data_IF_326588654940
#
_entry.id   IF_326588654940
#
_cell.length_a   1.000
_cell.length_b   1.000
_cell.length_c   1.000
_cell.angle_alpha   90.00
_cell.angle_beta   90.00
_cell.angle_gamma   90.00
#
_symmetry.space_group_name_H-M   'P 1'
#
loop_
_entity.id
_entity.type
_entity.pdbx_description
1 polymer ?
#
# COMPACT_ATOMS: atom_id res chain seq x y z
N UNK A 1 -45.11 14.23 60.02
CA UNK A 1 -43.90 13.55 60.97
C UNK A 1 -43.43 12.20 60.21
N UNK A 2 -44.21 10.48 60.19
CA UNK A 2 -43.58 9.91 59.51
C UNK A 2 -43.35 9.63 57.96
N UNK A 3 -44.20 10.02 57.30
CA UNK A 3 -44.06 10.64 55.92
C UNK A 3 -42.93 11.23 55.32
N UNK A 4 -42.78 12.33 55.96
CA UNK A 4 -41.79 13.31 55.75
C UNK A 4 -40.44 12.96 56.27
N UNK A 5 -40.08 12.33 57.65
CA UNK A 5 -38.50 11.56 57.82
C UNK A 5 -38.29 10.42 56.98
N UNK A 6 -38.95 9.56 56.52
CA UNK A 6 -38.85 8.54 55.30
C UNK A 6 -38.75 9.36 54.07
N UNK A 7 -39.26 10.18 53.71
CA UNK A 7 -38.74 11.22 52.78
C UNK A 7 -37.22 11.73 52.46
N UNK A 8 -37.38 12.32 53.72
CA UNK A 8 -35.74 12.71 53.94
C UNK A 8 -34.55 11.70 54.06
N UNK A 9 -34.74 10.90 54.18
CA UNK A 9 -34.14 9.69 54.39
C UNK A 9 -33.48 8.89 53.20
N UNK A 10 -34.99 8.54 52.17
CA UNK A 10 -34.93 8.72 50.83
C UNK A 10 -33.92 9.08 50.15
N UNK A 11 -34.03 10.82 50.18
CA UNK A 11 -33.00 11.70 49.36
C UNK A 11 -31.87 11.54 49.81
N UNK A 12 -31.34 11.39 51.39
CA UNK A 12 -30.18 11.62 51.67
C UNK A 12 -29.50 9.47 51.04
N UNK A 13 -29.78 8.47 51.32
CA UNK A 13 -29.96 7.42 50.33
C UNK A 13 -29.56 7.46 48.49
N UNK A 14 -30.79 8.63 47.90
CA UNK A 14 -30.59 8.37 46.15
C UNK A 14 -28.92 9.89 46.19
N UNK A 15 -28.79 10.96 47.18
CA UNK A 15 -27.67 11.51 47.18
C UNK A 15 -26.68 10.58 47.22
N UNK A 16 -26.17 9.62 48.33
CA UNK A 16 -25.50 9.09 48.59
C UNK A 16 -25.08 7.88 47.64
N UNK A 17 -26.38 7.40 46.82
CA UNK A 17 -25.57 6.38 45.53
C UNK A 17 -25.37 7.11 44.62
N UNK A 18 -26.04 9.15 44.38
CA UNK A 18 -25.49 9.84 43.03
C UNK A 18 -23.98 10.08 43.29
N UNK A 19 -23.34 10.25 44.79
CA UNK A 19 -22.13 10.46 44.45
C UNK A 19 -20.92 8.94 44.51
N UNK A 20 -21.09 7.97 45.34
CA UNK A 20 -20.82 6.93 44.71
C UNK A 20 -20.62 6.31 42.82
N UNK A 21 -22.26 6.36 42.23
CA UNK A 21 -21.94 6.11 40.90
C UNK A 21 -21.01 7.34 40.33
N UNK A 22 -20.64 8.83 40.60
CA UNK A 22 -19.99 9.91 40.13
C UNK A 22 -18.53 9.31 40.80
N UNK A 23 -17.89 8.67 41.45
CA UNK A 23 -16.98 8.40 41.85
C UNK A 23 -16.17 6.76 41.24
N UNK A 24 -17.43 6.22 40.71
CA UNK A 24 -16.60 5.00 40.15
C UNK A 24 -16.45 5.36 38.46
N UNK A 25 -17.48 6.71 38.14
CA UNK A 25 -17.73 6.39 36.46
C UNK A 25 -16.06 7.74 36.52
N UNK A 26 -15.82 8.80 36.91
CA UNK A 26 -14.13 9.57 37.22
C UNK A 26 -13.21 8.48 36.97
N UNK A 27 -13.24 7.49 37.58
CA UNK A 27 -11.59 6.85 37.45
C UNK A 27 -11.45 5.69 36.43
N UNK A 28 -12.38 5.32 36.06
CA UNK A 28 -12.36 4.76 34.77
C UNK A 28 -12.37 5.50 33.27
N UNK A 29 -12.40 6.73 32.98
CA UNK A 29 -12.01 8.00 31.93
C UNK A 29 -10.74 8.19 32.39
N UNK A 30 -10.52 9.03 33.12
CA UNK A 30 -8.76 9.26 33.25
C UNK A 30 -8.02 8.35 32.94
N UNK A 31 -8.07 6.84 33.17
CA UNK A 31 -7.14 6.03 32.68
C UNK A 31 -7.31 6.05 31.23
N UNK A 32 -8.55 5.61 30.18
CA UNK A 32 -8.94 5.38 29.15
C UNK A 32 -8.17 6.55 28.29
N UNK A 33 -8.07 8.35 28.88
CA UNK A 33 -7.55 8.92 28.27
C UNK A 33 -6.01 9.28 28.41
N UNK A 34 -5.64 8.40 29.30
CA UNK A 34 -4.32 8.30 29.41
C UNK A 34 -3.79 7.75 28.48
N UNK A 35 -3.93 6.39 28.12
CA UNK A 35 -3.92 5.94 27.19
C UNK A 35 -4.16 5.54 25.98
N UNK A 36 -4.92 6.89 25.38
CA UNK A 36 -5.33 7.05 24.28
C UNK A 36 -3.92 8.45 23.97
N UNK A 37 -3.73 8.62 25.29
CA UNK A 37 -2.93 10.10 24.95
C UNK A 37 -1.43 9.74 24.59
N UNK A 38 -1.33 8.74 25.28
CA UNK A 38 0.21 8.25 25.25
C UNK A 38 0.45 7.07 23.40
N UNK A 39 -0.47 6.44 23.40
CA UNK A 39 -0.51 5.81 22.08
C UNK A 39 -0.56 7.06 20.73
N UNK A 40 -1.30 8.03 20.95
CA UNK A 40 -1.79 9.16 20.24
C UNK A 40 0.11 9.75 19.86
N UNK A 41 0.78 10.14 21.21
CA UNK A 41 1.86 10.63 21.62
C UNK A 41 3.28 9.58 20.48
N UNK A 42 3.21 8.31 21.00
CA UNK A 42 4.01 7.54 19.97
C UNK A 42 3.85 7.49 18.91
N UNK A 43 2.21 7.58 18.41
CA UNK A 43 2.36 7.92 16.60
C UNK A 43 2.66 8.96 16.10
N UNK A 44 2.53 10.37 16.90
CA UNK A 44 3.02 11.21 16.42
C UNK A 44 4.63 11.57 16.19
N UNK A 45 5.49 10.81 17.03
CA UNK A 45 6.82 10.58 17.24
C UNK A 45 6.91 10.01 16.37
N UNK A 46 6.32 8.72 15.85
CA UNK A 46 6.98 8.24 14.75
C UNK A 46 6.36 8.76 13.29
N UNK A 47 5.19 9.37 13.35
CA UNK A 47 4.56 10.19 12.05
C UNK A 47 6.21 11.03 11.59
N UNK A 48 6.70 12.22 12.81
CA UNK A 48 7.58 13.02 12.80
C UNK A 48 8.52 12.33 12.65
N UNK A 49 9.31 11.00 12.83
CA UNK A 49 10.65 10.86 12.50
C UNK A 49 10.62 10.20 11.07
N UNK A 50 9.13 9.49 10.40
CA UNK A 50 9.31 9.38 9.27
C UNK A 50 9.33 10.44 8.05
N UNK A 51 8.54 11.56 8.93
CA UNK A 51 8.79 12.63 7.81
C UNK A 51 9.97 13.66 7.64
N UNK A 52 10.78 13.52 8.97
CA UNK A 52 12.50 13.74 8.50
C UNK A 52 13.13 12.98 7.85
N UNK A 53 12.86 11.71 7.44
CA UNK A 53 13.40 10.72 6.96
C UNK A 53 13.17 11.27 5.16
N UNK A 54 12.17 11.70 5.12
CA UNK A 54 11.24 11.77 3.59
C UNK A 54 11.88 13.31 3.30
N UNK A 55 12.22 14.30 4.38
CA UNK A 55 12.75 15.64 3.87
C UNK A 55 14.03 15.26 3.87
N UNK A 56 15.00 14.04 3.82
CA UNK A 56 16.59 13.48 4.16
C UNK A 56 16.62 13.54 3.02
N UNK A 57 15.67 12.44 2.56
CA UNK A 57 15.72 11.82 1.05
C UNK A 57 15.47 12.84 -0.33
N UNK A 58 14.27 13.55 -0.01
CA UNK A 58 14.24 14.59 -0.69
C UNK A 58 15.48 15.47 -1.07
N UNK A 59 16.09 15.74 0.11
CA UNK A 59 17.29 16.27 -0.33
C UNK A 59 18.06 15.80 -1.11
N UNK A 60 18.64 14.83 -0.32
CA UNK A 60 19.69 13.84 -1.56
C UNK A 60 19.03 13.57 -2.65
N UNK A 61 17.75 13.37 -3.33
CA UNK A 61 17.31 13.60 -4.57
C UNK A 61 17.51 14.38 -5.13
N UNK A 62 17.30 16.09 -4.60
CA UNK A 62 17.00 16.99 -5.59
C UNK A 62 19.23 17.22 -5.92
N UNK A 63 19.91 16.97 -4.77
CA UNK A 63 21.48 16.96 -5.10
C UNK A 63 21.43 16.02 -6.33
N UNK A 64 21.15 14.74 -6.17
CA UNK A 64 21.54 13.94 -7.38
C UNK A 64 20.82 14.55 -8.58
N UNK A 65 19.43 15.08 -8.64
CA UNK A 65 18.99 15.61 -10.05
C UNK A 65 20.33 16.92 -10.60
N UNK A 66 20.55 17.61 -9.38
CA UNK A 66 21.47 18.94 -10.01
C UNK A 66 22.37 18.03 -10.26
N UNK A 67 23.64 17.19 -9.62
CA UNK A 67 24.24 16.82 -10.49
C UNK A 67 23.98 15.84 -11.89
N UNK A 68 22.93 15.27 -12.27
CA UNK A 68 23.01 14.60 -13.33
C UNK A 68 22.48 15.70 -14.33
N UNK A 69 21.73 16.64 -13.83
CA UNK A 69 21.44 18.06 -14.80
C UNK A 69 22.70 18.46 -15.01
N UNK A 70 23.86 18.70 -14.24
CA UNK A 70 25.14 19.37 -14.63
C UNK A 70 26.10 18.70 -15.17
N UNK A 71 26.51 17.18 -15.42
CA UNK A 71 26.86 16.30 -16.11
C UNK A 71 25.91 16.28 -17.55
N UNK A 72 24.95 16.32 -17.72
CA UNK A 72 24.48 16.48 -19.23
C UNK A 72 24.32 17.40 -19.77
N UNK A 73 24.71 19.43 -19.22
CA UNK A 73 25.28 19.87 -19.39
C UNK A 73 26.42 20.01 -19.62
N UNK A 74 27.62 19.53 -19.15
CA UNK A 74 28.52 19.63 -19.17
C UNK A 74 29.09 18.26 -20.75
N UNK A 75 28.37 17.32 -20.64
CA UNK A 75 28.69 16.22 -21.28
C UNK A 75 27.85 16.34 -23.12
N UNK A 76 26.82 17.25 -23.01
CA UNK A 76 26.00 17.86 -24.04
C UNK A 76 26.09 19.28 -24.90
N UNK A 77 26.44 19.72 -23.63
CA UNK A 77 26.44 21.32 -24.26
C UNK A 77 24.92 22.21 -24.74
N UNK A 78 23.94 21.27 -24.43
CA UNK A 78 22.58 22.18 -25.29
C UNK A 78 22.06 22.84 -24.09
N UNK A 79 21.22 23.88 -24.47
CA UNK A 79 20.50 25.15 -23.71
C UNK A 79 19.50 24.32 -23.68
N UNK A 80 18.59 23.55 -22.21
CA UNK A 80 17.44 23.12 -22.16
C UNK A 80 16.76 23.95 -21.98
N UNK A 81 15.52 23.99 -22.65
CA UNK A 81 14.65 25.36 -22.93
C UNK A 81 13.73 25.06 -21.36
N UNK A 82 13.37 25.89 -20.95
CA UNK A 82 12.53 25.65 -19.94
C UNK A 82 11.08 25.49 -20.58
N UNK A 83 10.33 24.45 -20.45
CA UNK A 83 8.70 24.02 -20.99
C UNK A 83 8.31 23.00 -19.98
N UNK A 84 7.32 23.68 -19.71
CA UNK A 84 6.38 22.90 -18.45
C UNK A 84 5.59 22.19 -19.42
N UNK A 85 5.57 21.03 -18.67
CA UNK A 85 5.35 18.95 -18.92
C UNK A 85 5.61 17.96 -19.76
N UNK A 86 6.03 16.89 -19.38
CA UNK A 86 5.94 15.82 -19.73
C UNK A 86 7.28 15.36 -20.57
N UNK A 87 7.97 13.79 -19.83
CA UNK A 87 8.81 13.19 -20.53
C UNK A 87 10.50 12.99 -20.49
N UNK A 88 11.03 12.38 -19.98
CA UNK A 88 11.83 11.25 -19.76
C UNK A 88 12.27 11.35 -20.31
N UNK A 89 14.26 11.52 -19.64
CA UNK A 89 14.72 10.01 -20.23
C UNK A 89 16.06 10.28 -18.94
N UNK A 90 16.11 8.84 -18.88
CA UNK A 90 17.37 7.90 -18.09
C UNK A 90 17.06 6.47 -17.68
N UNK A 91 17.50 5.91 -18.92
CA UNK A 91 17.55 4.39 -18.75
C UNK A 91 17.19 3.41 -17.85
N UNK A 92 16.48 2.98 -17.83
CA UNK A 92 15.53 1.75 -17.03
C UNK A 92 14.91 1.21 -17.76
N UNK A 93 14.95 0.13 -18.55
CA UNK A 93 13.88 -0.48 -20.10
C UNK A 93 12.31 0.28 -19.85
N UNK A 94 12.69 2.03 -19.80
CA UNK A 94 11.07 2.07 -19.90
C UNK A 94 10.32 1.32 -21.60
N UNK A 95 9.52 -0.21 -21.66
CA UNK A 95 8.64 -0.36 -22.15
C UNK A 95 7.48 0.61 -22.07
N UNK A 96 7.34 1.64 -23.16
CA UNK A 96 6.12 2.45 -23.16
C UNK A 96 4.65 1.84 -22.53
N UNK A 97 4.67 3.24 -21.69
CA UNK A 97 3.28 2.78 -21.11
C UNK A 97 2.05 3.82 -22.00
N UNK A 98 2.37 3.46 -23.10
CA UNK A 98 1.64 4.28 -24.04
C UNK A 98 1.41 3.80 -25.65
N UNK A 99 0.54 3.13 -25.68
CA UNK A 99 -0.31 2.36 -26.94
C UNK A 99 0.74 0.35 -26.92
N UNK A 100 0.36 -0.73 -26.76
CA UNK A 100 0.52 -1.52 -27.47
C UNK A 100 -0.90 -2.41 -27.23
N UNK A 101 -1.81 -2.80 -27.50
CA UNK A 101 -1.83 -3.65 -28.44
C UNK A 101 -1.23 -4.73 -29.07
N UNK A 102 -1.86 -5.70 -28.11
CA UNK A 102 -1.85 -7.33 -27.81
C UNK A 102 -0.27 -8.01 -27.59
N UNK A 103 0.82 -7.12 -27.61
CA UNK A 103 2.20 -7.73 -26.72
C UNK A 103 1.87 -7.86 -24.93
N UNK A 104 2.09 -8.76 -24.37
CA UNK A 104 2.38 -8.82 -23.15
C UNK A 104 3.49 -8.53 -22.80
N UNK A 105 4.12 -7.95 -21.48
CA UNK A 105 5.54 -7.49 -21.26
C UNK A 105 6.11 -8.28 -19.94
N UNK A 106 7.55 -8.55 -20.25
CA UNK A 106 8.04 -9.57 -19.40
C UNK A 106 8.08 -9.85 -18.52
N UNK A 107 6.84 -8.69 -17.43
CA UNK A 107 7.01 -9.06 -15.94
C UNK A 107 5.49 -9.89 -16.10
N UNK A 108 4.35 -9.56 -16.80
CA UNK A 108 3.05 -10.88 -17.11
C UNK A 108 3.88 -11.87 -17.71
N UNK A 109 4.46 -12.02 -18.95
CA UNK A 109 5.48 -13.37 -19.28
C UNK A 109 5.86 -13.91 -18.20
N UNK A 110 6.81 -13.22 -16.84
CA UNK A 110 7.39 -13.91 -15.89
C UNK A 110 6.28 -14.65 -14.55
N UNK A 111 4.67 -13.79 -14.90
CA UNK A 111 3.88 -14.09 -13.86
C UNK A 111 3.53 -15.70 -14.68
N UNK A 112 3.09 -15.61 -16.28
CA UNK A 112 2.88 -16.60 -16.84
C UNK A 112 3.48 -18.03 -16.62
N UNK A 113 4.50 -17.88 -16.73
CA UNK A 113 5.80 -18.51 -16.82
C UNK A 113 5.92 -19.40 -15.35
N UNK A 114 5.66 -18.68 -14.42
CA UNK A 114 5.55 -19.16 -12.77
C UNK A 114 4.39 -19.81 -12.80
N UNK A 115 3.04 -19.43 -13.55
CA UNK A 115 2.02 -20.20 -13.19
C UNK A 115 2.02 -21.48 -14.10
N UNK A 116 2.74 -21.55 -15.23
CA UNK A 116 2.95 -23.15 -16.42
C UNK A 116 3.07 -24.24 -15.21
N UNK A 117 4.31 -23.78 -14.42
CA UNK A 117 4.67 -25.07 -13.74
C UNK A 117 3.69 -25.44 -12.41
N UNK A 118 2.75 -25.03 -12.10
CA UNK A 118 1.55 -25.57 -11.44
C UNK A 118 0.12 -24.60 -10.74
N UNK A 119 -0.98 -24.69 -10.57
CA UNK A 119 -1.68 -23.91 -9.98
C UNK A 119 -0.98 -23.12 -8.68
N UNK A 120 -0.66 -22.14 -9.01
CA UNK A 120 0.00 -21.06 -7.94
C UNK A 120 -1.11 -20.24 -7.27
N UNK A 121 -1.10 -19.98 -5.83
CA UNK A 121 -1.70 -18.42 -5.02
C UNK A 121 -0.27 -17.70 -5.25
N UNK A 122 -1.25 -15.91 -5.21
CA UNK A 122 -0.43 -14.70 -5.48
C UNK A 122 0.90 -14.17 -4.39
N UNK A 123 0.83 -15.72 -3.59
CA UNK A 123 2.18 -14.97 -2.83
C UNK A 123 3.03 -15.76 -3.01
N UNK A 124 2.77 -17.31 -4.17
CA UNK A 124 4.05 -18.00 -4.47
C UNK A 124 4.53 -17.07 -5.70
N UNK A 125 3.32 -16.46 -6.44
CA UNK A 125 3.90 -15.81 -7.68
C UNK A 125 5.06 -14.52 -7.65
N UNK A 126 4.40 -13.71 -6.20
CA UNK A 126 5.03 -12.92 -5.20
C UNK A 126 6.54 -13.18 -5.02
N UNK A 127 6.84 -14.23 -4.48
CA UNK A 127 8.14 -14.80 -3.79
C UNK A 127 8.65 -15.19 -4.86
N UNK A 128 8.38 -15.88 -6.42
CA UNK A 128 9.27 -15.69 -7.68
C UNK A 128 9.25 -14.41 -8.49
N UNK A 129 8.52 -13.87 -8.18
CA UNK A 129 8.88 -12.41 -8.99
C UNK A 129 9.14 -11.18 -8.82
N UNK A 130 9.44 -10.88 -6.79
CA UNK A 130 10.10 -10.10 -6.41
C UNK A 130 9.47 -8.76 -5.95
N UNK A 131 8.44 -8.63 -6.68
CA UNK A 131 7.65 -7.20 -6.55
C UNK A 131 6.69 -7.25 -5.62
N UNK A 132 6.12 -5.84 -5.29
CA UNK A 132 5.06 -5.83 -3.85
C UNK A 132 3.82 -6.61 -4.27
N UNK A 133 3.18 -6.70 -3.32
CA UNK A 133 1.87 -7.63 -3.10
C UNK A 133 0.63 -6.62 -4.38
N UNK A 134 0.65 -5.34 -3.94
CA UNK A 134 -0.33 -4.96 -5.05
C UNK A 134 -0.23 -5.07 -6.44
N UNK A 135 1.20 -5.08 -6.96
CA UNK A 135 1.87 -4.87 -8.18
C UNK A 135 1.37 -6.54 -9.20
N UNK A 136 1.60 -7.55 -7.83
CA UNK A 136 1.31 -8.83 -8.28
C UNK A 136 -0.69 -9.05 -8.44
N UNK A 137 -1.26 -8.76 -7.66
CA UNK A 137 -2.20 -8.72 -7.74
C UNK A 137 -3.07 -7.78 -8.92
N UNK A 138 -2.48 -6.70 -8.93
CA UNK A 138 -3.00 -5.83 -10.15
C UNK A 138 -2.44 -6.66 -11.61
N UNK A 139 -1.52 -7.51 -11.96
CA UNK A 139 -1.21 -7.88 -13.12
C UNK A 139 -1.65 -9.30 -12.54
N UNK A 140 -1.91 -10.32 -11.90
CA UNK A 140 -2.87 -11.29 -11.53
C UNK A 140 -4.33 -11.17 -12.00
N UNK A 141 -5.09 -9.87 -11.60
CA UNK A 141 -6.34 -9.58 -12.15
C UNK A 141 -6.35 -8.99 -13.54
N UNK A 142 -5.18 -8.44 -13.88
CA UNK A 142 -5.57 -8.24 -15.61
C UNK A 142 -4.93 -9.24 -16.60
N UNK A 143 -4.13 -9.91 -15.98
CA UNK A 143 -3.81 -11.58 -16.49
C UNK A 143 -5.15 -12.45 -17.12
N UNK A 144 -5.73 -12.73 -15.88
CA UNK A 144 -7.39 -13.05 -15.69
C UNK A 144 -8.58 -12.29 -16.38
N UNK A 145 -8.30 -11.33 -16.50
CA UNK A 145 -9.52 -10.30 -17.42
C UNK A 145 -9.30 -10.19 -18.62
N UNK A 146 -7.63 -10.51 -19.40
CA UNK A 146 -7.70 -10.58 -20.46
C UNK A 146 -7.54 -11.94 -20.97
N UNK A 147 -8.06 -13.23 -19.80
CA UNK A 147 -8.66 -14.53 -20.07
C UNK A 147 -6.85 -15.24 -20.69
N UNK A 148 -5.87 -14.89 -20.18
CA UNK A 148 -4.90 -15.47 -20.17
C UNK A 148 -4.68 -16.50 -18.62
N UNK A 149 -5.28 -16.25 -17.68
CA UNK A 149 -5.34 -17.05 -16.54
C UNK A 149 -6.76 -17.38 -16.02
N UNK A 150 -6.74 -18.51 -15.30
CA UNK A 150 -8.07 -19.31 -14.62
C UNK A 150 -8.00 -18.99 -13.08
N UNK A 151 -8.92 -18.39 -12.65
CA UNK A 151 -9.02 -18.49 -11.07
C UNK A 151 -9.85 -19.38 -10.41
N UNK A 152 -9.44 -20.05 -9.70
CA UNK A 152 -10.55 -21.10 -8.97
C UNK A 152 -10.07 -20.80 -7.46
N UNK A 153 -11.55 -21.30 -6.85
CA UNK A 153 -11.05 -21.22 -5.02
C UNK A 153 -11.72 -19.95 -4.68
N UNK A 154 -11.66 -19.79 -3.27
CA UNK A 154 -12.36 -18.61 -2.18
C UNK A 154 -10.73 -17.92 -2.52
N UNK A 155 -10.68 -16.91 -1.05
CA UNK A 155 -9.67 -16.36 -0.64
C UNK A 155 -8.45 -17.10 0.00
N UNK A 156 -7.62 -17.64 -0.60
CA UNK A 156 -6.82 -16.95 -1.73
C UNK A 156 -7.16 -17.45 -2.88
N UNK A 157 -7.24 -16.72 -4.08
CA UNK A 157 -7.30 -17.42 -5.50
C UNK A 157 -6.26 -17.52 -5.78
N UNK A 158 -6.47 -19.34 -6.40
CA UNK A 158 -5.57 -19.98 -7.06
C UNK A 158 -5.66 -19.58 -8.51
N UNK A 159 -4.44 -19.19 -9.06
CA UNK A 159 -4.46 -19.22 -10.76
C UNK A 159 -4.08 -20.34 -11.12
N UNK A 160 -4.12 -20.57 -12.68
CA UNK A 160 -3.68 -21.60 -13.46
C UNK A 160 -3.90 -21.28 -14.31
N UNK A 161 -3.24 -21.86 -16.02
CA UNK A 161 -3.07 -21.10 -16.72
C UNK A 161 -4.17 -21.36 -17.73
N UNK A 162 -4.68 -20.64 -18.60
CA UNK A 162 -5.78 -21.30 -19.80
C UNK A 162 -4.92 -21.26 -21.17
N UNK A 163 -5.70 -21.84 -22.43
CA UNK A 163 -4.74 -22.15 -23.47
C UNK A 163 -4.36 -21.05 -24.03
N UNK A 164 -5.27 -19.82 -23.75
CA UNK A 164 -4.56 -18.19 -24.57
C UNK A 164 -3.39 -18.01 -23.51
N UNK A 165 -3.36 -18.70 -22.08
CA UNK A 165 -2.08 -18.15 -21.57
C UNK A 165 -1.11 -18.89 -22.01
N UNK A 166 -1.17 -20.40 -22.66
CA UNK A 166 -0.12 -21.55 -22.88
C UNK A 166 0.16 -21.50 -24.13
N UNK A 167 -0.52 -20.18 -25.10
CA UNK A 167 -0.08 -19.89 -26.44
C UNK A 167 0.25 -18.58 -26.58
N UNK A 168 0.28 -18.02 -25.69
CA UNK A 168 0.97 -16.63 -25.19
C UNK A 168 2.13 -16.95 -24.83
N UNK A 169 2.64 -17.75 -24.07
CA UNK A 169 4.01 -18.21 -23.77
C UNK A 169 4.80 -18.88 -24.75
N UNK A 170 4.02 -20.04 -25.76
CA UNK A 170 4.83 -20.35 -26.84
C UNK A 170 5.21 -19.24 -27.88
N UNK A 171 4.50 -18.36 -27.73
CA UNK A 171 4.52 -17.14 -29.13
C UNK A 171 6.01 -16.05 -28.66
N UNK A 172 5.96 -16.39 -27.23
CA UNK A 172 7.04 -15.56 -26.80
C UNK A 172 8.36 -16.07 -26.77
N UNK A 173 8.33 -17.55 -26.19
CA UNK A 173 9.43 -18.35 -26.63
C UNK A 173 9.79 -18.34 -28.02
N UNK A 174 9.02 -18.48 -29.00
CA UNK A 174 9.57 -18.77 -30.12
C UNK A 174 10.23 -16.99 -30.82
N UNK A 175 10.55 -16.18 -30.22
CA UNK A 175 11.24 -14.71 -30.48
C UNK A 175 12.38 -14.75 -29.56
N UNK A 176 12.96 -15.76 -29.52
CA UNK A 176 14.35 -15.61 -29.09
C UNK A 176 15.67 -16.54 -29.33
#
# INVERSE_FOLDING_TARGET
MMLEVTLAIAAIVISALALAAHKLKGTKKEGTDDLILAITEDYSRRVSKLEGKLVDLQVRLDILESQVEKELRQRFGVPVVQSKKEGVVMLHEERDITKQGEALGDFELSILRCVEEGAKSPAEVRAVVGRSREHVARALKELYEKGFLNRQGGRPFIYSLSDKGRAALKAGDLSA
#
